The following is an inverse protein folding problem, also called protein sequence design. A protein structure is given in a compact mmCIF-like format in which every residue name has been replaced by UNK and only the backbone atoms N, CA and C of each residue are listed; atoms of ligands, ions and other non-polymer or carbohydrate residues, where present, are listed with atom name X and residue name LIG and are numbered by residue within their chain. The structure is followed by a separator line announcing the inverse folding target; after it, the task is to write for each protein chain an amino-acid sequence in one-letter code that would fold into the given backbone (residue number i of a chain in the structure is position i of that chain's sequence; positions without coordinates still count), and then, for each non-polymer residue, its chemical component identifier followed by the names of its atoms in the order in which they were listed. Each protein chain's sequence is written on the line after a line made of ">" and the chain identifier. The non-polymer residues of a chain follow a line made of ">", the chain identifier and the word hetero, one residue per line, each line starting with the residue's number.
data_IF_045062648045
#
_entry.id   IF_045062648045
#
_cell.length_a   1.000
_cell.length_b   1.000
_cell.length_c   1.000
_cell.angle_alpha   90.00
_cell.angle_beta   90.00
_cell.angle_gamma   90.00
#
_symmetry.space_group_name_H-M   'P 1'
#
loop_
_entity.id
_entity.type
_entity.pdbx_description
1 polymer ?
#
# COMPACT_ATOMS: atom_id res chain seq x y z
N UNK A 1 50.86 -14.44 -23.85
CA UNK A 1 50.95 -13.26 -23.16
C UNK A 1 49.96 -12.33 -24.42
N UNK A 2 48.95 -12.38 -23.95
CA UNK A 2 48.05 -11.29 -25.23
C UNK A 2 47.75 -10.04 -24.03
N UNK A 3 48.13 -8.82 -25.21
CA UNK A 3 48.26 -7.65 -24.85
C UNK A 3 46.93 -6.79 -25.07
N UNK A 4 46.23 -7.77 -25.61
CA UNK A 4 44.65 -7.29 -25.51
C UNK A 4 43.48 -7.38 -24.51
N UNK A 5 43.77 -8.49 -23.89
CA UNK A 5 42.57 -8.82 -23.11
C UNK A 5 42.24 -8.38 -22.02
N UNK A 6 42.94 -6.85 -21.49
CA UNK A 6 41.84 -6.13 -20.44
C UNK A 6 41.16 -4.98 -21.44
N UNK A 7 41.00 -4.96 -22.70
CA UNK A 7 40.13 -4.07 -23.92
C UNK A 7 38.71 -4.41 -23.89
N UNK A 8 38.69 -5.79 -23.65
CA UNK A 8 37.58 -6.83 -23.94
C UNK A 8 37.05 -7.29 -22.81
N UNK A 9 37.54 -6.87 -21.52
CA UNK A 9 36.88 -7.55 -20.33
C UNK A 9 35.25 -7.26 -19.93
N UNK A 10 34.36 -7.66 -20.52
CA UNK A 10 33.11 -7.70 -20.24
C UNK A 10 32.70 -7.45 -18.79
N UNK A 11 32.19 -6.53 -18.23
CA UNK A 11 32.32 -6.02 -16.66
C UNK A 11 32.17 -6.87 -16.00
N UNK A 12 32.21 -7.50 -14.72
CA UNK A 12 32.40 -8.45 -14.16
C UNK A 12 30.78 -8.68 -13.84
N UNK A 13 30.35 -9.76 -13.90
CA UNK A 13 28.82 -10.34 -13.87
C UNK A 13 28.76 -10.58 -12.50
N UNK A 14 28.20 -9.91 -11.41
CA UNK A 14 28.34 -9.96 -10.09
C UNK A 14 27.45 -10.97 -9.84
N UNK A 15 28.30 -12.31 -9.54
CA UNK A 15 26.81 -13.24 -8.99
C UNK A 15 26.42 -13.41 -7.75
N UNK A 16 26.47 -12.65 -7.08
CA UNK A 16 26.45 -12.51 -5.62
C UNK A 16 25.50 -11.31 -5.47
N UNK A 17 24.06 -11.52 -5.52
CA UNK A 17 23.20 -10.84 -5.17
C UNK A 17 23.08 -11.11 -3.12
N UNK A 18 23.35 -10.27 -2.75
CA UNK A 18 22.87 -10.20 -0.90
C UNK A 18 21.67 -9.83 -1.01
N UNK A 19 20.91 -10.60 -1.38
CA UNK A 19 19.19 -9.69 -1.22
C UNK A 19 18.34 -11.19 -0.97
N UNK A 20 17.95 -10.81 0.15
CA UNK A 20 17.64 -11.99 1.04
C UNK A 20 16.29 -12.18 0.03
N UNK A 21 15.34 -12.57 0.08
CA UNK A 21 14.29 -13.86 -1.13
C UNK A 21 12.78 -12.78 -1.16
N UNK A 22 12.82 -11.99 0.73
CA UNK A 22 11.35 -12.06 1.27
C UNK A 22 10.56 -10.58 0.37
N UNK A 23 11.34 -9.70 0.06
CA UNK A 23 10.43 -8.47 -0.27
C UNK A 23 11.08 -7.85 -2.00
N UNK A 24 11.55 -8.58 -2.53
CA UNK A 24 12.08 -8.33 -4.04
C UNK A 24 11.03 -8.11 -4.87
N UNK A 25 9.92 -8.97 -4.95
CA UNK A 25 8.89 -9.27 -5.52
C UNK A 25 7.52 -7.80 -5.68
N UNK A 26 7.31 -6.99 -4.44
CA UNK A 26 6.54 -5.92 -4.56
C UNK A 26 7.26 -4.56 -4.83
N UNK A 27 8.93 -4.54 -4.67
CA UNK A 27 9.25 -3.32 -5.35
C UNK A 27 10.72 -3.69 -5.24
N UNK A 28 11.21 -3.50 -6.46
CA UNK A 28 12.22 -3.62 -7.14
C UNK A 28 13.28 -2.38 -6.70
N UNK A 29 14.37 -2.82 -7.38
CA UNK A 29 15.72 -1.76 -7.38
C UNK A 29 15.32 -0.20 -8.22
N UNK A 30 15.15 0.77 -7.32
CA UNK A 30 15.11 2.32 -8.32
C UNK A 30 16.63 2.38 -8.84
N UNK A 31 16.15 3.41 -10.06
CA UNK A 31 17.32 3.62 -10.78
C UNK A 31 18.60 4.14 -10.30
N UNK A 32 18.13 4.69 -9.25
CA UNK A 32 19.70 4.82 -8.66
C UNK A 32 20.93 3.50 -7.82
N UNK A 33 19.54 2.13 -8.28
CA UNK A 33 20.20 1.13 -7.62
C UNK A 33 20.00 1.02 -6.35
N UNK A 34 19.28 2.06 -5.37
CA UNK A 34 18.88 2.14 -4.20
C UNK A 34 17.28 1.32 -4.20
N UNK A 35 17.52 0.28 -2.76
CA UNK A 35 16.10 -0.12 -2.60
C UNK A 35 15.76 0.76 -1.46
N UNK A 36 13.95 0.23 -2.29
CA UNK A 36 12.92 1.57 -1.49
C UNK A 36 11.90 0.36 -1.40
N UNK A 37 11.46 0.64 -0.04
CA UNK A 37 10.34 -0.02 0.60
C UNK A 37 9.32 0.79 1.31
N UNK A 38 8.10 0.35 1.47
CA UNK A 38 7.19 1.33 2.10
C UNK A 38 7.48 2.30 3.47
N UNK A 39 8.25 1.72 4.19
CA UNK A 39 8.82 2.45 5.35
C UNK A 39 9.69 3.73 4.65
N UNK A 40 10.81 3.31 3.47
CA UNK A 40 11.73 4.57 3.43
C UNK A 40 10.81 5.26 2.23
N UNK A 41 9.92 4.83 1.53
CA UNK A 41 8.57 5.69 0.70
C UNK A 41 8.10 6.69 1.69
N UNK A 42 7.59 6.28 2.61
CA UNK A 42 6.68 7.01 3.43
C UNK A 42 7.67 8.26 3.90
N UNK A 43 8.73 7.95 4.24
CA UNK A 43 10.00 8.72 4.80
C UNK A 43 9.86 10.33 3.60
N UNK A 44 9.38 10.38 2.20
CA UNK A 44 9.23 11.18 1.89
C UNK A 44 7.65 12.22 1.71
N UNK A 45 8.03 13.14 1.96
CA UNK A 45 6.87 14.01 2.45
C UNK A 45 6.20 14.35 1.28
N UNK A 46 6.08 14.00 -0.09
CA UNK A 46 5.28 13.78 -1.42
C UNK A 46 4.87 12.53 -1.03
N UNK A 47 5.23 11.78 -0.89
CA UNK A 47 4.65 10.50 -0.86
C UNK A 47 3.69 10.38 0.54
N UNK A 48 4.37 11.01 1.37
CA UNK A 48 3.01 10.81 2.79
C UNK A 48 1.61 11.69 2.23
N UNK A 49 2.45 12.84 1.37
CA UNK A 49 1.28 13.46 1.23
C UNK A 49 0.44 13.07 -0.01
N UNK A 50 0.42 12.14 -1.12
CA UNK A 50 0.13 11.76 -1.93
C UNK A 50 -0.72 10.68 -1.35
N UNK A 51 -0.10 9.79 -0.05
CA UNK A 51 -1.25 8.51 -0.01
C UNK A 51 -2.50 9.33 1.07
N UNK A 52 -1.82 10.43 2.04
CA UNK A 52 -3.04 11.07 3.04
C UNK A 52 -4.01 11.42 2.55
N UNK A 53 -3.34 12.39 0.93
CA UNK A 53 -5.28 12.69 0.04
C UNK A 53 -6.04 11.62 0.26
N UNK A 54 -5.19 10.52 -1.27
CA UNK A 54 -6.17 9.19 -0.91
C UNK A 54 -6.67 8.27 0.11
N UNK A 55 -6.20 8.36 0.80
CA UNK A 55 -6.81 7.98 2.29
C UNK A 55 -7.74 8.93 3.41
N UNK A 56 -7.78 9.77 3.14
CA UNK A 56 -8.53 10.95 3.30
C UNK A 56 -10.02 10.79 2.19
N UNK A 57 -9.86 10.99 0.95
CA UNK A 57 -10.62 10.46 -0.12
C UNK A 57 -11.55 9.70 0.08
N UNK A 58 -10.92 8.29 0.31
CA UNK A 58 -11.65 7.04 0.46
C UNK A 58 -12.57 7.47 1.49
N UNK A 59 -11.98 7.71 2.88
CA UNK A 59 -12.64 7.39 4.10
C UNK A 59 -13.71 8.21 4.20
N UNK A 60 -14.20 9.44 3.28
CA UNK A 60 -15.21 10.19 3.55
C UNK A 60 -16.35 9.82 2.58
N UNK A 61 -16.18 8.77 1.84
CA UNK A 61 -17.53 8.46 1.01
C UNK A 61 -18.35 7.05 2.48
N UNK A 62 -19.40 7.50 2.53
CA UNK A 62 -20.38 6.45 3.89
C UNK A 62 -20.61 5.10 3.08
N UNK A 63 -20.22 4.12 4.40
CA UNK A 63 -20.25 2.72 4.18
C UNK A 63 -22.01 2.43 4.57
N UNK A 64 -22.96 2.40 3.18
CA UNK A 64 -24.46 1.64 3.63
C UNK A 64 -24.34 0.53 3.50
N UNK A 65 -24.74 0.03 4.27
CA UNK A 65 -25.41 -1.54 4.28
C UNK A 65 -26.78 -1.53 4.30
N UNK A 66 -26.52 -3.18 2.69
CA UNK A 66 -27.79 -3.12 2.00
C UNK A 66 -27.95 -4.96 2.32
N UNK A 67 -29.23 -4.95 1.97
CA UNK A 67 -30.26 -6.71 2.34
C UNK A 67 -30.46 -6.80 1.08
N UNK A 68 -30.04 -8.00 0.69
CA UNK A 68 -30.73 -8.60 -0.82
C UNK A 68 -32.38 -8.77 -0.09
N UNK A 69 -33.61 -8.37 -0.81
CA UNK A 69 -34.74 -8.84 -0.67
C UNK A 69 -35.53 -9.60 -2.17
N UNK A 70 -36.67 -9.90 -2.16
CA UNK A 70 -37.30 -10.40 -3.57
C UNK A 70 -37.78 -9.42 -4.13
N UNK A 71 -37.55 -8.16 -4.11
CA UNK A 71 -38.19 -6.64 -4.90
C UNK A 71 -36.53 -6.48 -5.27
N UNK A 72 -35.45 -6.73 -4.38
CA UNK A 72 -34.04 -5.77 -4.71
C UNK A 72 -33.08 -5.62 -3.66
N UNK A 73 -32.60 -4.50 -3.62
CA UNK A 73 -31.59 -4.20 -2.91
C UNK A 73 -32.08 -3.21 -1.81
N UNK A 74 -32.37 -3.26 -0.71
CA UNK A 74 -32.52 -2.23 -0.05
C UNK A 74 -31.79 -1.86 1.24
N UNK A 75 -31.70 -0.89 1.60
CA UNK A 75 -30.73 -0.27 2.90
C UNK A 75 -30.91 -0.38 4.28
N UNK A 76 -30.23 -1.02 5.26
CA UNK A 76 -30.87 -1.57 6.40
C UNK A 76 -29.82 -1.40 7.49
N UNK A 77 -30.48 0.41 7.82
CA UNK A 77 -29.58 1.41 8.77
C UNK A 77 -29.83 0.56 10.01
N UNK A 78 -30.81 -0.65 10.67
CA UNK A 78 -30.94 -1.17 12.05
C UNK A 78 -30.29 -2.25 11.74
N UNK A 79 -29.00 -2.39 11.19
CA UNK A 79 -28.25 -4.03 11.23
C UNK A 79 -27.17 -3.19 11.98
N UNK A 80 -26.97 -4.55 13.18
CA UNK A 80 -25.39 -4.16 13.72
C UNK A 80 -24.47 -3.74 13.51
N UNK A 81 -24.22 -4.24 12.08
CA UNK A 81 -23.04 -3.83 11.05
C UNK A 81 -22.97 -2.33 10.88
N UNK A 82 -24.45 -1.61 10.83
CA UNK A 82 -24.23 -0.59 10.04
C UNK A 82 -23.86 0.43 11.10
N UNK A 83 -23.42 0.64 12.38
CA UNK A 83 -23.06 0.68 13.25
C UNK A 83 -21.56 0.91 13.32
N UNK A 84 -20.95 -0.21 13.21
CA UNK A 84 -19.10 -0.56 13.37
C UNK A 84 -18.93 0.16 12.07
N UNK A 85 -19.98 -0.41 10.99
CA UNK A 85 -19.17 0.10 9.73
C UNK A 85 -19.19 1.20 9.14
N UNK A 86 -20.21 2.27 9.58
CA UNK A 86 -20.59 3.63 9.12
C UNK A 86 -20.28 4.22 10.14
N UNK A 87 -20.21 4.49 11.78
CA UNK A 87 -19.85 5.54 12.44
C UNK A 87 -18.46 4.85 13.72
N UNK A 88 -18.65 3.78 13.94
CA UNK A 88 -17.31 3.50 14.85
C UNK A 88 -17.17 2.29 15.12
N UNK A 89 -15.99 1.32 14.81
CA UNK A 89 -15.78 0.19 14.48
C UNK A 89 -15.62 -0.15 16.46
N UNK A 90 -14.32 0.21 16.62
CA UNK A 90 -14.13 0.39 18.20
C UNK A 90 -14.44 1.49 19.43
N UNK A 91 -14.28 1.55 20.02
CA UNK A 91 -14.35 2.92 21.36
C UNK A 91 -13.05 3.58 20.78
N UNK A 92 -12.03 3.34 20.23
CA UNK A 92 -10.91 4.14 20.08
C UNK A 92 -10.99 4.63 18.80
N UNK A 93 -11.73 4.87 17.82
CA UNK A 93 -11.66 5.44 16.74
C UNK A 93 -13.03 5.06 15.92
N UNK A 94 -12.81 5.72 14.74
CA UNK A 94 -14.26 6.48 13.99
C UNK A 94 -14.12 5.09 12.62
N UNK A 95 -14.93 5.44 12.19
CA UNK A 95 -15.39 4.46 10.90
C UNK A 95 -13.93 5.27 9.70
N UNK A 96 -14.20 6.11 10.15
CA UNK A 96 -13.13 7.53 9.58
C UNK A 96 -11.93 6.96 9.47
N UNK A 97 -11.10 7.39 10.73
CA UNK A 97 -10.07 7.09 11.12
C UNK A 97 -9.54 5.88 10.79
N UNK A 98 -10.57 4.37 11.14
CA UNK A 98 -10.17 2.98 10.73
C UNK A 98 -10.32 2.81 8.98
N UNK A 99 -10.77 3.77 8.30
CA UNK A 99 -10.81 3.20 6.46
C UNK A 99 -9.39 4.16 6.32
N UNK A 100 -8.84 5.25 6.98
CA UNK A 100 -7.56 6.41 6.61
C UNK A 100 -6.85 5.22 6.69
N UNK A 101 -6.34 4.82 7.96
CA UNK A 101 -5.50 3.64 8.38
C UNK A 101 -5.15 2.60 7.83
N UNK A 102 -6.18 2.04 7.11
CA UNK A 102 -6.60 0.79 6.15
C UNK A 102 -5.65 0.93 5.05
N UNK A 103 -5.88 2.16 4.35
CA UNK A 103 -5.73 2.54 3.00
C UNK A 103 -4.24 2.78 3.30
N UNK A 104 -3.75 3.36 4.44
CA UNK A 104 -2.38 4.16 4.90
C UNK A 104 -1.52 3.25 5.26
N UNK A 105 -1.67 1.74 5.99
CA UNK A 105 -1.01 0.66 6.05
C UNK A 105 -0.95 -0.58 5.44
#
# INVERSE_FOLDING_TARGET
>A
MGIFSGLFKSRDKPKNSYDSPSYTYFFGRAHSGKRVDDRSAMQHTVVYACVRVLSEAIAQLPLHVYQYTNNGKERVPQHPLYFLLHDQPNPEMTSFVFRETLMSH
#
